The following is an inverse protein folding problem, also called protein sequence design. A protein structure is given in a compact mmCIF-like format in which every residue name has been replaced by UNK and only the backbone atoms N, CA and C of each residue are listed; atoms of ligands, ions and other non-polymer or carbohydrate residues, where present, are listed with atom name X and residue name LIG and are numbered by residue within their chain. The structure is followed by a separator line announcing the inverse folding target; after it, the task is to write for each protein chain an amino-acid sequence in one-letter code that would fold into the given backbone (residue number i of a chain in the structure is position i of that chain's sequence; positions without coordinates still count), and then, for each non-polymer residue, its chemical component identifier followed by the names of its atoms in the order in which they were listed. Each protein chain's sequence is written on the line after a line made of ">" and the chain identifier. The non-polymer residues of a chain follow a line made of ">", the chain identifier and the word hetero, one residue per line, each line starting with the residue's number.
data_IF_386941493634
#
_entry.id   IF_386941493634
#
_cell.length_a   1.000
_cell.length_b   1.000
_cell.length_c   1.000
_cell.angle_alpha   90.00
_cell.angle_beta   90.00
_cell.angle_gamma   90.00
#
_symmetry.space_group_name_H-M   'P 1'
#
loop_
_entity.id
_entity.type
_entity.pdbx_description
1 polymer ?
#
# COMPACT_ATOMS: atom_id res chain seq x y z
N UNK A 1 -17.92 8.10 11.84
CA UNK A 1 -16.53 7.65 11.39
C UNK A 1 -16.59 6.47 10.17
N UNK A 2 -17.61 6.00 9.30
CA UNK A 2 -17.96 5.09 8.19
C UNK A 2 -17.97 5.95 7.24
N UNK A 3 -17.87 6.94 7.21
CA UNK A 3 -17.84 7.99 5.46
C UNK A 3 -16.73 8.09 5.37
N UNK A 4 -15.67 8.00 5.43
CA UNK A 4 -14.43 8.23 5.49
C UNK A 4 -13.51 6.68 4.82
N UNK A 5 -13.63 5.50 4.56
CA UNK A 5 -13.52 4.98 4.28
C UNK A 5 -13.58 4.58 2.92
N UNK A 6 -15.62 4.68 2.47
CA UNK A 6 -15.89 4.52 1.34
C UNK A 6 -15.60 5.36 0.47
N UNK A 7 -15.49 6.67 0.90
CA UNK A 7 -14.98 8.00 -0.25
C UNK A 7 -13.58 7.44 -0.99
N UNK A 8 -12.86 7.01 0.20
CA UNK A 8 -11.28 6.58 -0.09
C UNK A 8 -11.05 5.81 -1.07
N UNK A 9 -12.41 4.55 -0.98
CA UNK A 9 -11.70 3.49 -1.72
C UNK A 9 -12.41 4.03 -2.94
N UNK A 10 -13.57 4.89 -3.22
CA UNK A 10 -13.80 4.82 -4.73
C UNK A 10 -12.84 6.23 -5.11
N UNK A 11 -12.48 7.02 -4.44
CA UNK A 11 -11.34 7.61 -4.93
C UNK A 11 -10.08 6.84 -5.61
N UNK A 12 -9.76 5.90 -5.05
CA UNK A 12 -8.81 4.99 -5.38
C UNK A 12 -9.02 4.28 -6.43
N UNK A 13 -10.61 4.10 -7.17
CA UNK A 13 -11.00 2.89 -8.00
C UNK A 13 -11.18 4.12 -9.26
N UNK A 14 -10.92 5.08 -8.79
CA UNK A 14 -10.70 6.25 -9.69
C UNK A 14 -10.11 6.71 -10.80
N UNK A 15 -8.93 6.05 -9.89
CA UNK A 15 -7.11 6.57 -10.80
C UNK A 15 -7.13 5.20 -11.68
N UNK A 16 -6.28 5.97 -13.00
CA UNK A 16 -6.91 5.43 -14.10
C UNK A 16 -6.45 4.24 -14.66
N UNK A 17 -5.23 3.97 -13.53
CA UNK A 17 -4.11 3.28 -13.38
C UNK A 17 -4.63 2.00 -12.53
N UNK A 18 -5.50 1.97 -11.42
CA UNK A 18 -6.21 1.04 -11.31
C UNK A 18 -7.08 -0.15 -11.80
N UNK A 19 -6.38 -1.23 -11.19
CA UNK A 19 -7.53 -2.04 -11.99
C UNK A 19 -8.56 -2.68 -10.56
N UNK A 20 -7.51 -3.19 -9.40
CA UNK A 20 -8.54 -3.74 -8.18
C UNK A 20 -7.90 -2.96 -6.98
N UNK A 21 -8.65 -2.58 -6.15
CA UNK A 21 -8.56 -2.03 -4.80
C UNK A 21 -8.67 -3.19 -3.28
N UNK A 22 -8.02 -3.41 -2.89
CA UNK A 22 -8.49 -4.00 -1.47
C UNK A 22 -8.92 -3.21 0.01
N UNK A 23 -9.44 -3.43 0.18
CA UNK A 23 -10.19 -2.81 1.10
C UNK A 23 -9.05 -3.55 2.70
N UNK A 24 -9.14 -2.76 3.76
CA UNK A 24 -8.80 -3.30 5.05
C UNK A 24 -7.73 -3.93 5.11
N UNK A 25 -7.01 -3.54 4.19
CA UNK A 25 -5.37 -4.22 4.24
C UNK A 25 -4.49 -3.55 5.44
N UNK A 26 -3.52 -4.74 6.04
CA UNK A 26 -2.56 -4.69 7.56
C UNK A 26 -1.67 -3.27 7.17
N UNK A 27 -2.10 -2.23 8.52
CA UNK A 27 -0.58 -1.59 7.85
C UNK A 27 1.04 -2.04 7.98
N UNK A 28 1.22 -2.80 9.19
CA UNK A 28 2.28 -4.01 8.75
C UNK A 28 1.57 -5.00 7.90
N UNK A 29 2.70 -4.95 6.62
CA UNK A 29 3.07 -6.46 5.91
C UNK A 29 3.06 -7.53 6.61
N UNK A 30 2.05 -8.66 7.12
CA UNK A 30 2.28 -9.68 7.72
C UNK A 30 2.69 -10.77 6.58
N UNK A 31 3.37 -12.26 7.25
CA UNK A 31 2.96 -13.48 6.07
C UNK A 31 1.90 -13.51 5.79
N UNK A 32 0.80 -13.74 6.36
CA UNK A 32 -0.30 -14.04 6.06
C UNK A 32 -0.99 -13.25 4.98
N UNK A 33 -0.80 -11.68 5.40
CA UNK A 33 -1.76 -10.80 4.30
C UNK A 33 -0.51 -11.26 2.95
N UNK A 34 1.00 -11.00 2.99
CA UNK A 34 1.79 -11.96 1.64
C UNK A 34 1.25 -12.54 1.36
N UNK A 35 0.92 -14.11 1.74
CA UNK A 35 0.14 -15.26 1.37
C UNK A 35 -1.12 -14.36 0.06
N UNK A 36 -1.91 -14.11 0.92
CA UNK A 36 -2.73 -13.63 0.24
C UNK A 36 -2.44 -12.93 -1.09
N UNK A 37 -1.92 -11.67 -0.72
CA UNK A 37 -1.49 -11.05 -2.03
C UNK A 37 -1.00 -11.88 -3.41
N UNK A 38 -0.11 -12.86 -2.87
CA UNK A 38 0.53 -13.53 -3.64
C UNK A 38 0.07 -14.54 -4.77
N UNK A 39 -0.79 -15.53 -3.57
CA UNK A 39 -1.59 -16.85 -3.77
C UNK A 39 -2.92 -16.82 -4.36
N UNK A 40 -3.36 -15.71 -3.81
CA UNK A 40 -5.23 -15.19 -4.13
C UNK A 40 -5.15 -13.88 -5.04
N UNK A 41 -4.50 -13.38 -4.93
CA UNK A 41 -4.69 -12.18 -5.62
C UNK A 41 -3.77 -12.20 -6.78
N UNK A 42 -2.49 -12.83 -7.16
CA UNK A 42 -1.47 -13.26 -8.33
C UNK A 42 -1.00 -11.54 -8.32
N UNK A 43 -0.51 -11.14 -7.46
CA UNK A 43 0.29 -10.08 -7.36
C UNK A 43 1.67 -9.92 -7.24
N UNK A 44 2.40 -9.42 -8.52
CA UNK A 44 4.11 -9.45 -8.27
C UNK A 44 4.88 -8.81 -7.63
N UNK A 45 4.35 -7.48 -7.13
CA UNK A 45 5.53 -6.59 -6.04
C UNK A 45 4.40 -5.43 -5.45
N UNK A 46 4.95 -5.17 -4.54
CA UNK A 46 4.44 -4.10 -3.81
C UNK A 46 5.08 -3.04 -3.38
N UNK A 47 4.58 -1.88 -3.88
CA UNK A 47 5.48 -0.60 -4.80
C UNK A 47 4.99 0.57 -3.46
N UNK A 48 5.87 1.10 -3.03
CA UNK A 48 5.31 2.10 -1.68
C UNK A 48 6.58 3.76 -2.56
N UNK A 49 6.30 4.35 -1.76
CA UNK A 49 7.40 5.53 -1.59
C UNK A 49 8.51 5.58 -1.27
N UNK A 50 9.52 6.24 -0.75
CA UNK A 50 10.84 5.86 -0.25
C UNK A 50 10.94 6.77 1.09
N UNK A 51 9.61 6.79 1.87
CA UNK A 51 9.44 7.48 3.02
C UNK A 51 9.33 6.41 4.07
N UNK A 52 9.73 6.61 5.03
CA UNK A 52 10.46 5.21 6.02
C UNK A 52 8.68 4.95 6.89
N UNK A 53 8.21 3.85 6.70
CA UNK A 53 7.37 3.33 7.34
C UNK A 53 7.41 2.75 8.53
N UNK A 54 7.93 2.82 9.29
CA UNK A 54 8.03 2.38 10.83
C UNK A 54 7.00 2.31 11.99
N UNK A 55 7.13 0.91 12.19
CA UNK A 55 6.15 0.21 13.39
C UNK A 55 6.54 0.88 14.73
N UNK A 56 5.50 0.63 15.72
CA UNK A 56 6.30 1.29 16.65
C UNK A 56 7.10 0.98 17.86
N UNK A 57 7.84 -0.39 17.12
CA UNK A 57 9.41 -0.72 17.72
C UNK A 57 10.30 -0.11 16.84
N UNK A 58 10.23 0.22 15.80
CA UNK A 58 10.93 1.02 15.46
C UNK A 58 11.32 -0.05 13.98
N UNK A 59 10.92 -1.48 13.66
CA UNK A 59 11.24 -2.02 12.56
C UNK A 59 9.97 -1.58 10.95
N UNK A 60 10.93 -1.52 9.95
CA UNK A 60 10.30 -1.36 8.98
C UNK A 60 8.93 -2.38 8.94
N UNK A 61 7.91 -1.75 8.35
CA UNK A 61 6.59 -1.91 8.10
C UNK A 61 6.29 -3.00 6.64
N UNK A 62 7.11 -3.29 5.82
CA UNK A 62 7.59 -3.36 4.96
C UNK A 62 8.89 -4.49 4.55
N UNK A 63 9.92 -4.59 5.56
CA UNK A 63 10.88 -5.85 6.10
C UNK A 63 10.36 -6.93 5.26
N UNK A 64 9.06 -7.67 5.49
CA UNK A 64 9.46 -8.79 4.76
C UNK A 64 9.18 -9.00 3.51
N UNK A 65 8.89 -7.56 2.88
CA UNK A 65 8.29 -7.36 1.50
C UNK A 65 9.79 -7.48 0.70
N UNK A 66 10.81 -6.62 1.42
CA UNK A 66 11.71 -6.63 1.19
C UNK A 66 12.85 -7.92 1.07
N UNK A 67 12.85 -8.53 2.23
CA UNK A 67 13.25 -9.85 2.54
C UNK A 67 13.05 -10.89 1.30
N UNK A 68 11.80 -10.49 0.73
CA UNK A 68 11.87 -11.80 -0.27
C UNK A 68 11.98 -10.89 -1.62
N UNK A 69 12.94 -9.65 -2.06
CA UNK A 69 12.82 -9.34 -3.33
C UNK A 69 10.94 -8.59 -4.08
N UNK A 70 10.43 -8.61 -3.19
CA UNK A 70 8.89 -8.09 -3.90
C UNK A 70 8.34 -7.05 -3.81
N UNK A 71 9.30 -5.81 -3.22
CA UNK A 71 9.41 -4.90 -2.85
C UNK A 71 9.72 -3.81 -3.88
N UNK A 72 8.99 -2.75 -4.84
CA UNK A 72 9.78 -1.64 -4.98
C UNK A 72 9.73 -0.36 -4.68
N UNK A 73 10.48 0.35 -4.65
CA UNK A 73 10.55 1.71 -4.28
C UNK A 73 10.22 2.87 -5.50
N UNK A 74 9.30 3.74 -5.42
CA UNK A 74 9.08 4.71 -6.18
C UNK A 74 9.31 5.94 -5.82
N UNK A 75 10.28 6.86 -6.21
CA UNK A 75 11.18 8.42 -5.68
C UNK A 75 9.76 9.01 -5.79
N UNK A 76 9.88 9.91 -4.53
CA UNK A 76 8.78 11.08 -4.55
C UNK A 76 8.81 12.17 -5.99
N UNK A 77 7.91 12.68 -6.33
CA UNK A 77 7.31 13.42 -7.24
C UNK A 77 7.76 14.72 -6.50
N UNK A 78 9.13 15.51 -7.27
CA UNK A 78 9.16 16.72 -6.31
C UNK A 78 8.17 17.46 -6.93
N UNK A 79 7.43 18.50 -5.53
CA UNK A 79 6.20 19.76 -6.19
C UNK A 79 4.70 18.94 -5.39
N UNK A 80 4.36 18.14 -5.52
CA UNK A 80 3.24 17.04 -4.56
C UNK A 80 3.54 16.77 -3.36
N UNK A 81 3.26 17.73 -2.28
CA UNK A 81 3.16 17.76 -1.12
C UNK A 81 1.82 17.32 -0.42
N UNK A 82 1.92 15.89 -0.65
CA UNK A 82 0.91 15.53 0.25
C UNK A 82 0.64 15.36 1.66
N UNK A 83 1.56 16.59 2.61
CA UNK A 83 1.51 16.66 3.88
C UNK A 83 0.17 16.81 4.69
N UNK A 84 -1.20 17.04 3.56
CA UNK A 84 -2.26 17.37 4.82
C UNK A 84 -3.49 16.15 4.18
N UNK A 85 -3.12 15.00 3.34
CA UNK A 85 -3.93 14.13 2.97
C UNK A 85 -4.17 12.88 3.43
N UNK A 86 -3.33 12.30 3.98
CA UNK A 86 -3.31 10.60 4.42
C UNK A 86 -2.72 10.25 5.88
N UNK A 87 -3.17 10.94 6.64
CA UNK A 87 -3.06 10.37 7.76
C UNK A 87 -3.69 8.42 7.39
N UNK A 88 -2.87 7.35 7.64
CA UNK A 88 -2.78 6.45 8.37
C UNK A 88 -3.99 5.62 7.65
N UNK A 89 -4.60 5.66 6.84
CA UNK A 89 -5.09 4.15 6.76
C UNK A 89 -4.69 3.51 5.34
N UNK A 90 -3.85 2.50 5.07
CA UNK A 90 -3.38 2.01 4.03
C UNK A 90 -4.06 1.52 3.08
N UNK A 91 -4.32 1.74 1.80
CA UNK A 91 -4.83 1.85 1.18
C UNK A 91 -3.76 0.78 -0.46
N UNK A 92 -3.70 -0.44 -0.45
CA UNK A 92 -2.87 -1.01 -1.52
C UNK A 92 -3.59 -1.02 -2.35
N UNK A 93 -3.17 -0.24 -3.69
CA UNK A 93 -3.21 -0.53 -4.69
C UNK A 93 -2.31 -1.38 -5.59
N UNK A 94 -2.97 -2.24 -6.41
CA UNK A 94 -2.59 -3.42 -7.16
C UNK A 94 -2.16 -3.61 -8.10
N UNK A 95 -1.38 -2.98 -9.17
CA UNK A 95 -1.37 -3.21 -11.19
C UNK A 95 -1.00 -4.81 -11.32
N UNK A 96 -2.21 -5.35 -11.83
CA UNK A 96 -1.92 -6.69 -12.65
C UNK A 96 -1.45 -6.42 -14.03
N UNK A 97 -0.31 -6.79 -14.51
CA UNK A 97 -0.01 -6.31 -15.91
C UNK A 97 -0.42 -8.21 -16.86
#
# INVERSE_FOLDING_TARGET
>A
MFLFLIYRLIMVRAVKWVHDVIPDAPYAITEDFMNKLFNEYNIDYIIHGDDPCLLPDGTDAYALAKKVGRFKQIKRTEGVSTTDIVGTDSVLFCFNH
#
